data_IF_278684750093
#
_entry.id   IF_278684750093
#
_cell.length_a   1.000
_cell.length_b   1.000
_cell.length_c   1.000
_cell.angle_alpha   90.00
_cell.angle_beta   90.00
_cell.angle_gamma   90.00
#
_symmetry.space_group_name_H-M   'P 1'
#
loop_
_entity.id
_entity.type
_entity.pdbx_description
1 polymer ?
#
# COMPACT_ATOMS: atom_id res chain seq x y z
N UNK A 1 7.64 5.75 -8.72
CA UNK A 1 6.72 5.69 -7.71
C UNK A 1 5.50 5.58 -7.63
N UNK A 2 5.23 4.71 -6.13
CA UNK A 2 3.79 4.62 -5.61
C UNK A 2 3.40 3.82 -3.96
N UNK A 3 2.52 3.57 -3.49
CA UNK A 3 2.33 3.47 -2.57
C UNK A 3 1.53 2.13 -2.04
N UNK A 4 2.69 1.35 -1.32
CA UNK A 4 2.33 -0.33 -1.12
C UNK A 4 1.16 0.22 -0.34
N UNK A 5 -0.13 -0.58 -0.72
CA UNK A 5 -1.30 -0.59 -0.04
C UNK A 5 -2.21 -2.14 -0.21
N UNK A 6 -1.79 -2.31 1.16
CA UNK A 6 -2.49 -3.95 1.63
C UNK A 6 -3.70 -4.07 1.63
N UNK A 7 -4.46 -5.49 0.72
CA UNK A 7 -5.54 -5.65 0.99
C UNK A 7 -6.75 -5.32 1.87
N UNK A 8 -5.86 -5.41 3.15
CA UNK A 8 -6.61 -5.70 4.80
C UNK A 8 -7.37 -4.10 4.67
N UNK A 9 -6.36 -3.07 4.58
CA UNK A 9 -6.48 -1.52 4.26
C UNK A 9 -7.62 -1.40 3.34
N UNK A 10 -7.56 -1.68 2.02
CA UNK A 10 -8.38 -1.57 1.26
C UNK A 10 -10.10 -2.20 1.61
N UNK A 11 -9.95 -3.08 1.91
CA UNK A 11 -11.24 -3.63 2.77
C UNK A 11 -11.94 -2.54 4.01
N UNK A 12 -11.16 -2.41 5.15
CA UNK A 12 -11.18 -1.61 6.16
C UNK A 12 -11.56 -0.30 5.84
N UNK A 13 -11.28 0.45 4.90
CA UNK A 13 -11.52 1.96 4.59
C UNK A 13 -13.06 1.78 3.68
N UNK A 14 -12.92 0.84 2.42
CA UNK A 14 -14.08 0.40 1.91
C UNK A 14 -15.54 0.10 2.83
N UNK A 15 -15.51 -0.68 3.73
CA UNK A 15 -16.71 -0.89 4.96
C UNK A 15 -16.27 0.42 5.75
N UNK A 16 -15.51 0.94 6.38
CA UNK A 16 -15.71 2.27 6.71
C UNK A 16 -16.71 3.54 5.88
N UNK A 17 -16.09 3.53 4.76
CA UNK A 17 -16.82 4.51 3.76
C UNK A 17 -18.25 4.03 3.67
N UNK A 18 -18.35 3.14 3.38
CA UNK A 18 -20.11 2.24 3.55
C UNK A 18 -20.90 2.68 4.49
N UNK A 19 -20.24 1.98 5.95
CA UNK A 19 -20.76 2.68 6.69
C UNK A 19 -21.28 3.91 7.06
N UNK A 20 -20.19 4.77 7.16
CA UNK A 20 -20.52 6.27 6.72
C UNK A 20 -21.50 7.03 5.77
N UNK A 21 -21.68 6.17 5.15
CA UNK A 21 -22.84 6.49 3.72
C UNK A 21 -23.92 6.32 4.05
N UNK A 22 -24.18 5.41 4.50
CA UNK A 22 -25.38 4.53 5.40
C UNK A 22 -25.82 5.35 6.44
N UNK A 23 -25.34 5.39 7.45
CA UNK A 23 -25.53 6.27 8.55
C UNK A 23 -25.75 8.06 8.28
N UNK A 24 -25.30 8.21 7.45
CA UNK A 24 -25.57 9.43 6.81
C UNK A 24 -27.37 9.86 6.41
N UNK A 25 -27.83 8.89 5.87
CA UNK A 25 -28.38 8.73 4.74
C UNK A 25 -27.98 9.12 3.04
N UNK A 26 -26.87 9.43 2.82
CA UNK A 26 -26.54 9.20 1.76
C UNK A 26 -26.35 8.47 0.93
N UNK A 27 -26.96 8.86 -0.59
CA UNK A 27 -26.61 7.71 -1.73
C UNK A 27 -25.61 8.28 -2.45
N UNK A 28 -24.34 7.06 -2.19
CA UNK A 28 -23.19 7.46 -2.36
C UNK A 28 -22.86 7.07 -3.73
N UNK A 29 -22.39 7.48 -4.54
CA UNK A 29 -22.24 7.05 -6.08
C UNK A 29 -20.83 8.34 -6.76
N UNK A 30 -20.05 7.64 -7.10
CA UNK A 30 -18.75 8.24 -7.53
C UNK A 30 -17.30 7.26 -7.68
N UNK A 31 -16.09 7.69 -8.16
CA UNK A 31 -14.84 7.32 -8.22
C UNK A 31 -13.79 7.60 -7.03
N UNK A 32 -13.32 6.89 -6.23
CA UNK A 32 -12.73 7.78 -5.35
C UNK A 32 -10.89 6.27 -5.67
N UNK A 33 -10.04 7.56 -5.14
CA UNK A 33 -8.73 6.57 -5.11
C UNK A 33 -8.57 6.02 -3.97
N UNK A 34 -7.84 5.15 -3.71
CA UNK A 34 -7.72 4.00 -2.04
C UNK A 34 -6.81 3.77 -2.22
N UNK A 35 -5.80 4.48 -1.69
CA UNK A 35 -4.37 4.01 -1.59
C UNK A 35 -3.72 4.21 -0.40
N UNK A 36 -2.72 3.95 0.61
CA UNK A 36 -1.70 4.08 1.65
C UNK A 36 -1.46 5.46 1.33
N UNK A 37 -0.70 5.98 2.77
CA UNK A 37 -0.51 7.65 2.43
C UNK A 37 1.17 6.91 2.66
N UNK A 38 2.33 8.33 2.09
CA UNK A 38 3.69 8.18 1.31
C UNK A 38 3.67 7.75 0.60
N UNK A 39 5.34 7.34 -0.10
CA UNK A 39 5.46 6.89 -1.64
C UNK A 39 7.07 5.85 -1.61
N UNK A 40 7.09 5.26 -2.31
CA UNK A 40 8.31 4.38 -2.48
C UNK A 40 8.23 4.09 -3.73
N UNK A 41 9.52 3.38 -4.27
CA UNK A 41 10.05 2.64 -5.71
C UNK A 41 9.82 1.20 -5.39
N UNK A 42 9.62 0.58 -6.37
CA UNK A 42 9.74 -0.61 -6.09
C UNK A 42 10.63 -1.46 -5.62
N UNK A 43 11.96 -0.64 -5.90
CA UNK A 43 13.24 -0.83 -5.20
C UNK A 43 13.24 -0.82 -3.74
N UNK A 44 12.59 0.74 -3.46
CA UNK A 44 12.69 0.87 -1.81
C UNK A 44 11.83 0.46 -1.30
N UNK A 45 10.35 -0.47 -2.17
CA UNK A 45 9.33 -1.37 -1.20
C UNK A 45 10.28 -2.64 -1.03
N UNK A 46 10.99 -3.27 -2.24
CA UNK A 46 12.23 -4.27 -2.23
C UNK A 46 12.69 -4.39 -0.75
N UNK A 47 13.31 -3.82 -0.49
CA UNK A 47 14.28 -2.93 0.63
C UNK A 47 13.82 -2.95 1.83
N UNK A 48 12.70 -2.44 2.15
CA UNK A 48 11.91 -2.72 3.23
C UNK A 48 11.21 -3.98 3.76
N UNK A 49 10.60 -4.60 2.72
CA UNK A 49 10.30 -5.91 2.76
C UNK A 49 11.97 -6.88 3.71
N UNK A 50 12.76 -6.80 2.73
CA UNK A 50 13.77 -7.27 3.08
C UNK A 50 14.72 -7.02 4.48
N UNK A 51 14.45 -5.95 5.05
CA UNK A 51 14.72 -5.38 6.31
C UNK A 51 14.00 -5.95 7.41
N UNK A 52 12.60 -5.14 7.16
CA UNK A 52 11.85 -5.80 8.80
C UNK A 52 11.54 -7.89 8.70
N UNK A 53 11.68 -8.19 7.38
CA UNK A 53 11.71 -9.46 7.50
C UNK A 53 13.00 -10.44 8.38
N UNK A 54 14.03 -9.29 8.17
CA UNK A 54 15.20 -9.76 8.27
C UNK A 54 14.92 -9.46 10.26
N UNK A 55 14.39 -8.31 10.94
CA UNK A 55 14.29 -7.93 12.26
C UNK A 55 13.39 -8.84 12.64
N UNK A 56 12.26 -9.35 12.25
CA UNK A 56 11.31 -10.48 12.49
C UNK A 56 11.92 -12.08 12.26
N UNK A 57 13.35 -12.18 12.43
CA UNK A 57 13.52 -13.29 12.32
C UNK A 57 13.58 -14.50 10.91
N UNK A 58 12.23 -13.83 10.14
CA UNK A 58 11.47 -14.75 8.79
C UNK A 58 12.87 -15.12 7.83
N UNK A 59 13.96 -14.70 8.14
CA UNK A 59 15.25 -14.67 7.17
C UNK A 59 16.24 -14.94 8.08
N UNK A 60 17.57 -15.29 8.07
CA UNK A 60 18.50 -15.59 8.30
C UNK A 60 19.42 -14.48 8.07
N UNK A 61 19.33 -13.57 6.89
CA UNK A 61 20.32 -12.77 6.01
C UNK A 61 19.65 -11.69 5.02
N UNK A 62 19.28 -10.62 5.02
CA UNK A 62 18.76 -10.11 4.13
C UNK A 62 19.67 -10.18 2.49
N UNK A 63 18.72 -10.38 1.49
CA UNK A 63 19.77 -10.24 0.18
C UNK A 63 20.04 -8.48 -0.20
N UNK A 64 20.71 -8.75 -1.16
CA UNK A 64 21.51 -7.18 -2.02
C UNK A 64 20.45 -7.30 -2.75
N UNK A 65 19.64 -5.95 -2.74
CA UNK A 65 18.70 -5.52 -3.55
C UNK A 65 19.32 -4.62 -4.40
N UNK A 66 19.53 -4.75 -5.75
CA UNK A 66 20.19 -3.73 -6.97
C UNK A 66 18.78 -3.29 -7.65
N UNK A 67 18.91 -1.74 -7.42
CA UNK A 67 18.36 -1.16 -8.23
C UNK A 67 18.20 -1.26 -10.09
N UNK A 68 17.48 -1.69 -10.72
CA UNK A 68 16.80 -1.16 -11.91
C UNK A 68 16.15 -0.07 -12.76
N UNK A 69 16.51 0.47 -13.63
CA UNK A 69 15.64 0.85 -14.33
C UNK A 69 14.64 0.21 -15.12
N UNK A 70 13.41 1.27 -15.73
CA UNK A 70 12.54 -0.18 -16.37
C UNK A 70 13.26 -0.08 -18.13
N UNK A 71 13.85 0.24 -18.42
CA UNK A 71 14.35 0.40 -19.86
C UNK A 71 15.48 -1.05 -19.45
N UNK A 72 15.59 -1.49 -18.23
CA UNK A 72 16.81 -2.63 -18.24
C UNK A 72 15.87 -3.91 -18.08
N UNK A 73 14.60 -3.63 -17.82
CA UNK A 73 13.80 -4.88 -17.98
C UNK A 73 12.11 -4.67 -18.53
N UNK A 74 12.66 -4.59 -20.01
CA UNK A 74 11.22 -4.10 -20.80
C UNK A 74 10.72 -5.96 -20.76
N UNK A 75 9.17 -5.24 -20.14
CA UNK A 75 8.02 -5.81 -19.96
C UNK A 75 7.06 -5.89 -21.30
N UNK A 76 6.66 -6.90 -21.82
CA UNK A 76 5.49 -6.96 -22.81
C UNK A 76 4.49 -5.62 -22.89
N UNK A 77 4.07 -4.84 -21.42
CA UNK A 77 3.12 -4.20 -20.99
C UNK A 77 3.82 -2.47 -20.46
N UNK A 78 3.75 -2.05 -21.58
CA UNK A 78 4.26 -0.47 -20.99
C UNK A 78 3.63 -0.33 -19.69
N UNK A 79 4.73 -0.27 -18.57
CA UNK A 79 4.52 0.97 -16.94
C UNK A 79 4.73 2.14 -17.10
N UNK A 80 3.37 2.69 -16.41
CA UNK A 80 3.83 3.99 -16.34
C UNK A 80 4.59 3.95 -15.44
N UNK A 81 5.76 5.34 -15.70
CA UNK A 81 6.43 5.89 -14.93
C UNK A 81 6.29 6.44 -13.53
N UNK A 82 4.70 6.57 -13.25
CA UNK A 82 4.61 7.26 -11.96
C UNK A 82 3.09 7.17 -12.38
N UNK A 83 2.55 6.35 -10.76
CA UNK A 83 1.84 5.95 -10.90
C UNK A 83 0.92 6.19 -9.01
N UNK A 84 1.58 7.58 -8.78
CA UNK A 84 0.23 8.47 -8.21
C UNK A 84 -1.45 8.43 -8.05
N UNK A 85 -1.96 8.38 -6.97
CA UNK A 85 -2.73 8.31 -7.13
C UNK A 85 -3.53 9.23 -6.03
N UNK A 86 -4.43 10.01 -6.07
CA UNK A 86 -5.19 11.50 -5.48
C UNK A 86 -6.00 10.75 -4.58
N UNK A 87 -5.62 10.80 -3.39
CA UNK A 87 -6.54 10.32 -2.23
C UNK A 87 -7.92 11.69 -1.70
N UNK A 88 -7.11 12.89 -2.08
CA UNK A 88 -8.39 13.80 -1.42
C UNK A 88 -9.59 14.09 -1.34
N UNK A 89 -10.50 13.36 -2.15
CA UNK A 89 -11.60 13.14 -2.49
C UNK A 89 -12.03 11.98 -1.39
N UNK A 90 -11.65 10.87 -1.26
CA UNK A 90 -11.69 9.75 -0.26
C UNK A 90 -12.02 10.55 0.70
N UNK A 91 -10.90 10.80 1.23
CA UNK A 91 -10.58 11.81 3.05
C UNK A 91 -11.43 13.03 2.98
N UNK A 92 -11.62 13.50 2.00
CA UNK A 92 -12.93 14.91 2.07
C UNK A 92 -14.28 14.27 2.55
N UNK A 93 -14.69 13.31 1.45
CA UNK A 93 -15.97 12.87 1.10
C UNK A 93 -16.36 11.83 2.21
N UNK A 94 -15.53 11.19 2.86
CA UNK A 94 -15.76 9.90 4.32
C UNK A 94 -15.28 10.52 5.54
N UNK A 95 -14.23 11.39 5.52
CA UNK A 95 -13.23 11.86 6.95
C UNK A 95 -12.69 11.01 7.14
N UNK A 96 -11.64 10.30 6.50
CA UNK A 96 -10.85 9.09 6.25
C UNK A 96 -9.31 9.41 6.66
N UNK A 97 -8.71 9.28 7.26
CA UNK A 97 -7.13 9.44 7.48
C UNK A 97 -6.72 7.84 6.82
N UNK A 98 -5.50 8.01 5.86
CA UNK A 98 -4.68 6.87 5.37
C UNK A 98 -3.50 6.88 6.25
N UNK A 99 -2.94 5.40 6.67
CA UNK A 99 -1.91 5.50 6.90
C UNK A 99 -0.51 5.46 6.58
N UNK A 100 0.16 5.77 6.79
CA UNK A 100 1.83 5.20 6.17
C UNK A 100 1.60 3.92 5.70
N UNK A 101 2.34 3.78 4.43
CA UNK A 101 2.46 2.57 4.02
C UNK A 101 3.54 1.59 4.90
N UNK A 102 4.31 2.10 5.34
CA UNK A 102 5.52 1.19 6.62
C UNK A 102 4.40 0.62 7.85
N UNK A 103 3.35 1.16 7.92
CA UNK A 103 2.26 0.45 9.04
C UNK A 103 1.93 -0.29 8.08
N UNK A 104 1.52 -0.26 6.91
CA UNK A 104 0.73 -1.55 6.60
C UNK A 104 2.03 -2.93 5.97
N UNK A 105 3.12 -2.51 6.28
CA UNK A 105 4.00 -3.50 5.41
C UNK A 105 4.26 -4.14 7.16
N UNK A 106 4.64 -3.50 7.89
CA UNK A 106 5.39 -3.76 9.38
C UNK A 106 4.02 -4.86 9.79
N UNK A 107 2.65 -4.44 9.64
CA UNK A 107 1.66 -5.22 9.91
C UNK A 107 1.23 -6.80 9.46
N UNK A 108 1.85 -6.82 7.88
CA UNK A 108 1.79 -8.01 7.04
C UNK A 108 3.06 -8.72 7.14
N UNK A 109 4.19 -8.11 8.20
CA UNK A 109 5.30 -8.85 8.43
C UNK A 109 5.28 -9.33 10.06
N UNK A 110 4.74 -9.02 10.40
CA UNK A 110 4.05 -9.82 11.95
C UNK A 110 3.02 -10.55 11.50
N UNK A 111 1.77 -10.45 10.61
CA UNK A 111 1.26 -11.33 10.60
C UNK A 111 1.90 -12.78 9.89
N UNK A 112 2.64 -12.65 9.04
CA UNK A 112 3.71 -13.65 8.53
C UNK A 112 4.80 -14.49 9.50
N UNK A 113 5.00 -13.60 10.56
CA UNK A 113 5.87 -14.28 11.70
C UNK A 113 5.26 -14.78 12.73
N UNK A 114 4.18 -14.32 12.74
CA UNK A 114 3.54 -15.19 13.91
C UNK A 114 2.57 -16.56 13.32
N UNK A 115 3.08 -17.18 11.91
CA UNK A 115 2.51 -18.32 11.71
C UNK A 115 3.94 -19.04 11.48
N UNK A 116 4.86 -18.73 11.80
CA UNK A 116 6.62 -19.53 11.87
C UNK A 116 6.54 -19.81 13.40
#
# INVERSE_FOLDING_TARGET
AGSPTPAALIADVTATALARALAGGRTVSGTWHLVADGETSWHGFAEAIFADALAAGLLPRAPAVVPITTADYPTPARRPAYSRLDTTCLRRDFGIDLPDWRQGLARVIEELSDVA
#
